data_IF_455910841734
#
_entry.id   IF_455910841734
#
_cell.length_a   1.000
_cell.length_b   1.000
_cell.length_c   1.000
_cell.angle_alpha   90.00
_cell.angle_beta   90.00
_cell.angle_gamma   90.00
#
_symmetry.space_group_name_H-M   'P 1'
#
loop_
_entity.id
_entity.type
_entity.pdbx_description
1 polymer ?
#
# COMPACT_ATOMS: atom_id res chain seq x y z
N UNK A 1 -6.40 1.39 -13.96
CA UNK A 1 -6.31 0.16 -15.15
C UNK A 1 -5.46 -0.19 -15.31
N UNK A 2 -4.05 0.22 -15.75
CA UNK A 2 -2.66 -0.07 -15.64
C UNK A 2 -1.74 -0.98 -14.60
N UNK A 3 -2.17 -0.38 -13.44
CA UNK A 3 -1.25 -1.24 -12.48
C UNK A 3 -2.44 -2.37 -11.82
N UNK A 4 -3.51 -2.45 -12.47
CA UNK A 4 -4.19 -3.87 -11.92
C UNK A 4 -3.63 -4.87 -13.20
N UNK A 5 -3.32 -4.39 -14.43
CA UNK A 5 -3.07 -5.50 -15.22
C UNK A 5 -1.97 -5.72 -15.10
N UNK A 6 -0.54 -5.09 -14.77
CA UNK A 6 0.19 -5.47 -14.25
C UNK A 6 0.69 -6.54 -12.62
N UNK A 7 -0.17 -5.90 -12.28
CA UNK A 7 -0.38 -6.83 -11.01
C UNK A 7 -0.91 -8.39 -11.32
N UNK A 8 -2.28 -8.50 -12.25
CA UNK A 8 -2.72 -9.65 -13.16
C UNK A 8 -1.57 -10.42 -13.35
N UNK A 9 -0.31 -9.76 -14.67
CA UNK A 9 0.45 -10.16 -14.91
C UNK A 9 1.13 -10.71 -14.31
N UNK A 10 2.08 -9.95 -13.15
CA UNK A 10 2.96 -10.59 -12.52
C UNK A 10 2.28 -11.59 -11.31
N UNK A 11 1.29 -12.04 -11.86
CA UNK A 11 0.73 -13.25 -10.46
C UNK A 11 0.36 -12.89 -9.32
N UNK A 12 -0.39 -11.15 -9.24
CA UNK A 12 -0.59 -10.82 -7.55
C UNK A 12 -1.92 -10.09 -7.74
N UNK A 13 -2.97 -10.65 -7.35
CA UNK A 13 -4.25 -10.71 -6.92
C UNK A 13 -4.43 -9.93 -6.12
N UNK A 14 -5.52 -8.77 -6.65
CA UNK A 14 -6.25 -7.65 -5.65
C UNK A 14 -6.75 -8.31 -4.50
N UNK A 15 -6.60 -7.73 -3.31
CA UNK A 15 -7.35 -8.04 -2.04
C UNK A 15 -8.56 -7.70 -2.22
N UNK A 16 -9.67 -9.01 -1.53
CA UNK A 16 -10.92 -8.13 -1.43
C UNK A 16 -11.04 -8.31 -0.32
N UNK A 17 -11.25 -6.40 -0.07
CA UNK A 17 -11.29 -5.76 1.79
C UNK A 17 -12.37 -6.16 2.04
N UNK A 18 -12.28 -6.38 3.74
CA UNK A 18 -13.02 -6.89 4.82
C UNK A 18 -13.97 -5.39 5.11
N UNK A 19 -14.97 -5.71 5.68
CA UNK A 19 -16.20 -4.56 5.73
C UNK A 19 -15.87 -3.67 6.63
N UNK A 20 -15.20 -4.17 7.64
CA UNK A 20 -14.49 -3.25 8.49
C UNK A 20 -13.71 -2.18 7.88
N UNK A 21 -12.83 -2.33 7.10
CA UNK A 21 -11.98 -1.64 6.12
C UNK A 21 -13.10 -0.66 5.25
N UNK A 22 -13.99 -1.31 4.58
CA UNK A 22 -14.52 -0.71 3.84
C UNK A 22 -15.59 0.34 4.21
N UNK A 23 -15.72 0.22 5.70
CA UNK A 23 -16.47 0.91 6.58
C UNK A 23 -15.76 2.11 7.21
N UNK A 24 -14.86 1.81 7.24
CA UNK A 24 -13.67 3.01 7.31
C UNK A 24 -13.51 3.95 6.20
N UNK A 25 -12.58 3.21 5.18
CA UNK A 25 -13.10 4.18 4.31
C UNK A 25 -14.01 4.92 3.94
N UNK A 26 -15.82 4.35 4.03
CA UNK A 26 -16.94 5.08 3.74
C UNK A 26 -16.57 6.30 4.85
N UNK A 27 -16.38 6.45 5.61
CA UNK A 27 -16.24 7.51 6.93
C UNK A 27 -15.20 9.00 5.75
N UNK A 28 -14.64 8.72 5.31
CA UNK A 28 -13.59 9.48 4.57
C UNK A 28 -14.31 10.13 2.82
N UNK A 29 -15.31 9.35 2.50
CA UNK A 29 -15.03 9.03 1.14
C UNK A 29 -16.55 9.64 0.70
N UNK A 30 -16.63 10.83 -0.14
CA UNK A 30 -17.93 11.50 -0.14
C UNK A 30 -19.37 10.61 -0.32
N UNK A 31 -20.39 11.15 0.06
CA UNK A 31 -21.35 10.15 0.06
C UNK A 31 -21.96 8.94 -1.30
N UNK A 32 -21.85 9.83 -2.38
CA UNK A 32 -22.26 9.27 -3.83
C UNK A 32 -20.95 8.25 -4.28
N UNK A 33 -19.94 7.95 -3.49
CA UNK A 33 -18.90 7.22 -3.55
C UNK A 33 -19.01 5.81 -2.59
N UNK A 34 -19.04 5.02 -3.45
CA UNK A 34 -18.48 3.35 -2.74
C UNK A 34 -17.10 3.28 -2.74
N UNK A 35 -16.70 2.96 -1.61
CA UNK A 35 -14.90 2.46 -1.30
C UNK A 35 -15.04 1.09 -1.94
N UNK A 36 -13.55 0.75 -2.57
CA UNK A 36 -13.29 -0.65 -3.40
C UNK A 36 -11.89 -0.72 -3.56
N UNK A 37 -11.28 -1.98 -3.92
CA UNK A 37 -10.33 -1.82 -4.51
C UNK A 37 -9.93 -2.57 -5.46
N UNK A 38 -8.95 -1.33 -6.44
CA UNK A 38 -8.19 -0.19 -6.00
C UNK A 38 -8.92 0.48 -5.38
N UNK A 39 -8.44 1.65 -4.20
CA UNK A 39 -8.78 2.27 -3.40
C UNK A 39 -8.66 3.99 -4.11
N UNK A 40 -10.08 4.15 -5.05
CA UNK A 40 -9.18 5.54 -5.40
C UNK A 40 -9.67 6.57 -4.84
N UNK A 41 -8.95 6.79 -3.74
CA UNK A 41 -9.00 8.36 -2.91
C UNK A 41 -8.75 9.33 -3.07
N UNK A 42 -8.74 9.62 -4.49
CA UNK A 42 -8.77 11.20 -4.99
C UNK A 42 -9.94 12.13 -4.28
N UNK A 43 -11.51 11.34 -5.07
CA UNK A 43 -12.68 12.10 -4.80
C UNK A 43 -12.53 12.30 -2.92
N UNK A 44 -12.15 11.14 -2.29
CA UNK A 44 -11.90 11.25 -0.65
C UNK A 44 -11.28 12.71 -0.19
N UNK A 45 -10.11 12.94 -0.80
CA UNK A 45 -9.63 13.89 -0.38
C UNK A 45 -9.81 15.27 -0.69
N UNK A 46 -11.00 15.61 -1.47
CA UNK A 46 -11.30 16.70 -2.17
C UNK A 46 -12.42 16.88 -1.21
N UNK A 47 -12.80 15.46 -0.79
CA UNK A 47 -14.21 16.03 0.66
C UNK A 47 -13.62 15.96 1.97
N UNK A 48 -13.05 15.07 2.45
CA UNK A 48 -11.90 14.81 3.89
C UNK A 48 -10.80 15.68 3.65
N UNK A 49 -10.01 15.32 3.01
CA UNK A 49 -8.81 16.65 3.36
C UNK A 49 -7.93 15.15 3.35
N UNK A 50 -6.10 15.52 2.66
CA UNK A 50 -5.40 14.36 2.67
C UNK A 50 -5.23 13.67 3.61
N UNK A 51 -4.84 14.80 5.12
CA UNK A 51 -4.09 13.97 5.73
C UNK A 51 -4.82 13.28 6.29
N UNK A 52 -6.46 13.40 6.54
CA UNK A 52 -7.04 12.58 7.00
C UNK A 52 -7.65 11.39 6.35
N UNK A 53 -7.54 11.44 4.96
CA UNK A 53 -8.11 10.40 3.59
C UNK A 53 -6.50 9.67 4.29
N UNK A 54 -5.59 9.78 3.90
CA UNK A 54 -4.43 8.92 4.06
C UNK A 54 -3.83 8.16 5.36
N UNK A 55 -4.31 9.31 6.52
CA UNK A 55 -3.52 8.43 7.85
C UNK A 55 -5.35 7.11 7.88
N UNK A 56 -6.33 7.21 7.74
CA UNK A 56 -7.39 6.41 7.77
C UNK A 56 -7.05 5.30 7.05
N UNK A 57 -6.88 5.43 5.72
CA UNK A 57 -6.92 4.51 4.50
C UNK A 57 -5.89 3.41 4.74
N UNK A 58 -4.87 3.83 5.04
CA UNK A 58 -3.40 3.02 5.22
C UNK A 58 -3.44 2.58 6.44
N UNK A 59 -4.38 3.16 7.20
CA UNK A 59 -4.35 2.72 8.51
C UNK A 59 -5.78 1.29 8.64
N UNK A 60 -6.65 1.53 7.79
CA UNK A 60 -7.50 0.69 7.35
C UNK A 60 -7.46 -0.42 6.56
N UNK A 61 -6.39 -0.17 5.83
CA UNK A 61 -5.86 -1.31 4.79
C UNK A 61 -4.91 -1.58 5.05
N UNK A 62 -3.98 -1.67 5.62
CA UNK A 62 -2.86 -2.65 6.49
C UNK A 62 -3.16 -3.02 7.76
N UNK A 63 -3.94 -2.94 8.58
CA UNK A 63 -4.84 -3.43 9.58
C UNK A 63 -5.95 -4.42 9.27
N UNK A 64 -5.89 -4.72 7.38
CA UNK A 64 -7.09 -5.82 7.33
C UNK A 64 -6.45 -7.10 7.15
N UNK A 65 -7.10 -7.92 7.43
CA UNK A 65 -6.08 -9.80 7.30
C UNK A 65 -6.14 -10.22 5.90
N UNK A 66 -7.05 -9.55 4.76
CA UNK A 66 -6.84 -9.98 3.50
C UNK A 66 -6.04 -9.47 3.04
N UNK A 67 -5.37 -8.49 3.39
CA UNK A 67 -4.24 -6.98 2.55
C UNK A 67 -2.86 -8.06 3.47
N UNK A 68 -1.78 -8.52 2.45
CA UNK A 68 -0.65 -9.42 2.66
C UNK A 68 0.53 -8.01 2.00
N UNK A 69 -0.05 -7.29 1.45
CA UNK A 69 0.91 -6.02 1.00
C UNK A 69 0.10 -4.73 0.36
N UNK A 70 0.73 -3.76 0.32
CA UNK A 70 0.15 -2.55 -0.52
C UNK A 70 1.23 -1.65 -1.64
N UNK A 71 0.10 -1.36 -2.55
CA UNK A 71 1.13 -0.73 -3.41
C UNK A 71 -0.09 1.11 -3.67
N UNK A 72 0.99 1.78 -3.30
CA UNK A 72 0.18 2.96 -3.26
C UNK A 72 1.36 3.99 -4.95
N UNK A 73 -0.14 4.67 -5.01
CA UNK A 73 -0.19 5.83 -5.64
C UNK A 73 -0.02 7.17 -5.17
N UNK A 74 1.20 7.36 -5.62
CA UNK A 74 1.46 9.28 -4.67
C UNK A 74 1.81 10.24 -5.79
N UNK A 75 0.69 11.50 -5.33
CA UNK A 75 0.75 12.60 -6.13
C UNK A 75 2.16 13.51 -5.52
N UNK A 76 2.94 14.14 -5.68
CA UNK A 76 3.73 14.89 -4.65
C UNK A 76 2.83 16.42 -4.36
N UNK A 77 1.85 16.72 -5.39
CA UNK A 77 1.51 18.34 -4.78
C UNK A 77 0.48 18.53 -3.52
N UNK A 78 0.25 17.68 -2.80
CA UNK A 78 -0.45 17.64 -1.65
C UNK A 78 -0.43 16.81 -0.13
N UNK A 79 0.67 16.03 -0.30
CA UNK A 79 1.25 15.37 0.87
C UNK A 79 2.98 15.68 1.34
N UNK A 80 2.73 15.46 2.47
CA UNK A 80 4.45 15.21 3.07
C UNK A 80 4.50 13.72 3.87
N UNK A 81 6.29 13.69 4.26
CA UNK A 81 6.16 12.25 4.43
C UNK A 81 5.66 12.32 5.78
N UNK A 82 5.21 13.30 6.40
CA UNK A 82 4.62 13.10 8.09
C UNK A 82 3.35 12.23 8.17
N UNK A 83 2.49 12.24 7.33
CA UNK A 83 1.19 11.33 6.66
C UNK A 83 1.51 10.07 6.99
N UNK A 84 2.84 9.67 6.89
CA UNK A 84 3.38 8.27 6.47
C UNK A 84 4.18 7.14 7.38
N UNK A 85 3.85 8.52 8.77
CA UNK A 85 4.55 7.48 9.72
C UNK A 85 3.89 6.59 10.73
N UNK A 86 2.29 6.84 10.64
CA UNK A 86 1.80 5.34 11.54
C UNK A 86 2.06 4.54 10.09
N UNK A 87 1.88 4.76 8.99
CA UNK A 87 2.26 3.34 7.68
C UNK A 87 3.40 2.75 8.20
N UNK A 88 4.28 3.46 8.53
CA UNK A 88 5.86 3.36 8.64
C UNK A 88 5.57 2.30 9.88
N UNK A 89 5.24 2.65 10.60
CA UNK A 89 4.97 1.72 12.16
C UNK A 89 4.13 0.40 11.86
N UNK A 90 2.96 0.45 11.60
CA UNK A 90 2.33 -0.57 10.69
C UNK A 90 2.59 -1.67 9.92
N UNK A 91 3.71 -1.73 8.81
CA UNK A 91 4.54 -1.99 8.02
C UNK A 91 5.48 -2.74 8.84
N UNK A 92 6.06 -2.82 9.71
CA UNK A 92 6.94 -3.02 10.53
C UNK A 92 6.09 -3.95 11.37
N UNK A 93 5.68 -3.81 12.01
CA UNK A 93 4.45 -4.55 13.47
C UNK A 93 3.37 -5.70 12.41
N UNK A 94 3.39 -5.48 11.25
CA UNK A 94 2.29 -6.40 10.63
C UNK A 94 3.28 -6.94 9.63
N UNK A 95 4.88 -7.25 9.48
CA UNK A 95 5.76 -7.51 8.47
C UNK A 95 4.99 -7.52 7.14
N UNK A 96 4.34 -6.60 6.15
CA UNK A 96 2.93 -6.28 5.44
C UNK A 96 4.26 -5.87 4.16
N UNK A 97 5.08 -6.23 3.34
CA UNK A 97 5.86 -5.04 2.23
C UNK A 97 4.32 -3.95 1.84
N UNK A 98 5.53 -2.88 1.45
CA UNK A 98 4.75 -1.67 1.24
C UNK A 98 5.62 -1.09 0.00
N UNK A 99 5.56 -0.55 -1.06
CA UNK A 99 5.59 0.08 -2.24
C UNK A 99 4.95 1.02 -2.53
N UNK A 100 5.93 2.44 -2.93
CA UNK A 100 5.45 3.14 -3.46
C UNK A 100 5.50 3.79 -5.22
N UNK A 101 4.44 3.47 -6.48
CA UNK A 101 4.69 4.59 -7.30
C UNK A 101 4.57 6.12 -7.21
N UNK A 102 5.84 6.82 -7.55
CA UNK A 102 5.28 8.53 -6.95
C UNK A 102 5.85 9.19 -8.45
N UNK A 103 4.80 9.63 -8.65
CA UNK A 103 4.30 11.06 -9.57
C UNK A 103 4.64 12.38 -9.31
N UNK A 104 5.58 13.43 -9.87
CA UNK A 104 5.76 14.16 -9.93
C UNK A 104 7.11 14.84 -10.70
N UNK A 105 7.54 16.03 -9.85
CA UNK A 105 9.12 16.56 -10.90
C UNK A 105 9.57 17.64 -9.83
N UNK A 106 10.51 17.75 -9.85
CA UNK A 106 11.23 18.90 -8.73
C UNK A 106 12.03 18.58 -7.68
N UNK A 107 11.62 20.12 -6.64
CA UNK A 107 12.31 19.77 -5.30
C UNK A 107 11.45 18.59 -4.48
N UNK A 108 9.65 19.19 -4.47
CA UNK A 108 9.27 18.63 -3.51
C UNK A 108 8.78 17.12 -3.93
N UNK A 109 8.71 16.45 -5.36
CA UNK A 109 9.44 14.51 -5.43
C UNK A 109 10.38 14.41 -4.90
N UNK A 110 11.88 15.16 -4.80
CA UNK A 110 12.98 14.62 -4.30
C UNK A 110 12.73 14.52 -2.59
N UNK A 111 11.72 15.31 -2.05
CA UNK A 111 12.23 15.99 -0.65
C UNK A 111 11.15 14.57 -0.16
N UNK A 112 9.90 14.45 -0.88
CA UNK A 112 9.18 13.58 -0.62
C UNK A 112 9.26 12.10 -0.83
N UNK A 113 10.27 11.99 -1.99
CA UNK A 113 10.96 10.44 -2.03
C UNK A 113 11.94 9.98 -1.02
N UNK A 114 12.69 10.76 -0.32
CA UNK A 114 13.74 11.33 0.57
C UNK A 114 12.82 10.63 1.59
N UNK A 115 12.13 11.21 2.26
CA UNK A 115 11.15 10.99 3.34
C UNK A 115 10.60 9.70 3.45
N UNK A 116 9.95 9.51 2.14
CA UNK A 116 9.38 7.59 2.17
C UNK A 116 10.72 7.04 2.59
N UNK A 117 11.62 7.19 1.84
CA UNK A 117 12.29 6.18 1.72
C UNK A 117 13.41 6.02 3.44
N UNK A 118 13.37 7.06 3.95
CA UNK A 118 13.69 7.05 5.56
C UNK A 118 12.83 6.22 6.37
N UNK A 119 11.34 6.43 5.74
CA UNK A 119 10.88 5.54 6.55
C UNK A 119 10.64 3.71 6.47
N UNK A 120 11.55 3.63 5.17
CA UNK A 120 12.11 2.49 4.97
C UNK A 120 10.61 2.00 3.51
N UNK A 121 9.97 2.93 3.08
CA UNK A 121 8.88 2.63 1.92
C UNK A 121 9.92 3.20 0.74
N UNK A 122 10.32 2.06 -0.34
CA UNK A 122 10.83 2.21 -1.11
C UNK A 122 9.42 3.28 -2.24
N UNK A 123 10.41 3.58 -3.00
CA UNK A 123 9.82 4.79 -4.20
C UNK A 123 10.59 4.48 -5.53
N UNK A 124 9.38 4.26 -6.55
CA UNK A 124 9.73 3.89 -7.79
C UNK A 124 8.99 5.33 -8.62
N UNK A 125 9.64 5.45 -9.88
CA UNK A 125 8.82 6.77 -10.80
C UNK A 125 8.35 5.56 -12.17
N UNK A 126 8.85 4.32 -12.09
CA UNK A 126 7.75 3.73 -13.15
C UNK A 126 7.20 2.43 -12.36
N UNK A 127 5.88 2.58 -12.79
CA UNK A 127 5.00 1.92 -12.06
C UNK A 127 5.18 0.06 -12.54
N UNK A 128 5.95 -0.53 -13.50
CA UNK A 128 6.23 -1.61 -13.73
C UNK A 128 7.71 -2.02 -12.76
N UNK A 129 8.36 -1.10 -12.55
CA UNK A 129 9.26 -1.38 -11.45
C UNK A 129 8.40 -1.50 -10.06
N UNK A 130 7.97 -0.45 -9.62
CA UNK A 130 6.84 -1.04 -8.20
C UNK A 130 6.27 -2.46 -8.08
N UNK A 131 5.69 -2.90 -9.61
CA UNK A 131 4.97 -3.93 -9.12
C UNK A 131 5.50 -5.20 -9.31
N UNK A 132 7.00 -5.07 -10.00
CA UNK A 132 8.12 -6.26 -10.29
C UNK A 132 8.73 -6.95 -8.72
N UNK A 133 9.06 -5.19 -8.18
CA UNK A 133 9.53 -5.86 -6.55
C UNK A 133 8.58 -5.97 -5.81
N UNK A 134 7.43 -5.64 -5.84
CA UNK A 134 6.31 -6.45 -4.95
C UNK A 134 5.69 -7.76 -5.25
N UNK A 135 5.77 -8.00 -6.41
CA UNK A 135 5.79 -9.74 -6.60
C UNK A 135 7.38 -10.37 -6.58
N UNK A 136 8.27 -10.12 -6.61
CA UNK A 136 9.49 -10.68 -5.92
C UNK A 136 9.58 -10.77 -4.65
N UNK A 137 8.96 -9.44 -3.70
CA UNK A 137 9.04 -9.76 -2.27
C UNK A 137 8.25 -10.87 -2.11
N UNK A 138 6.89 -11.15 -2.57
CA UNK A 138 5.57 -12.06 -2.23
C UNK A 138 6.39 -13.62 -2.61
N UNK A 139 7.30 -13.74 -3.81
CA UNK A 139 7.67 -15.27 -3.99
C UNK A 139 8.62 -15.25 -2.79
N UNK A 140 9.95 -14.52 -2.74
CA UNK A 140 10.75 -14.93 -1.37
C UNK A 140 9.72 -15.17 -0.24
N UNK A 141 8.76 -14.70 0.20
CA UNK A 141 8.03 -14.74 1.22
C UNK A 141 7.23 -16.59 1.29
N UNK A 142 6.91 -16.34 -0.15
CA UNK A 142 6.27 -18.14 0.00
C UNK A 142 7.07 -19.29 0.25
N UNK A 143 8.63 -18.75 -1.02
CA UNK A 143 9.75 -20.27 -0.70
C UNK A 143 10.14 -20.29 0.16
N UNK A 144 9.88 -19.27 1.24
CA UNK A 144 10.68 -19.05 2.52
C UNK A 144 9.46 -20.23 3.58
N UNK A 145 8.50 -19.80 3.56
CA UNK A 145 7.80 -20.40 4.21
C UNK A 145 7.58 -21.90 3.85
N UNK A 146 7.53 -22.08 2.99
CA UNK A 146 7.93 -23.66 2.07
C UNK A 146 9.48 -24.66 2.76
N UNK A 147 9.87 -23.89 2.86
CA UNK A 147 11.61 -24.38 3.82
C UNK A 147 11.75 -24.66 4.82
N UNK A 148 10.48 -24.08 5.77
CA UNK A 148 11.06 -24.51 6.96
C UNK A 148 10.38 -26.15 7.11
N UNK A 149 11.23 -26.92 7.79
CA UNK A 149 11.68 -28.83 7.81
C UNK A 149 10.25 -28.67 9.04
N UNK A 150 9.26 -29.86 8.76
CA UNK A 150 8.74 -30.13 9.45
C UNK A 150 9.72 -31.09 10.46
N UNK A 151 9.67 -30.53 11.48
CA UNK A 151 10.47 -31.26 12.74
C UNK A 151 9.45 -32.03 13.24
N UNK A 152 9.79 -33.15 12.96
CA UNK A 152 8.80 -34.51 12.98
C UNK A 152 8.80 -34.91 14.48
N UNK A 153 7.80 -35.31 15.38
CA UNK A 153 7.15 -35.79 16.08
C UNK A 153 7.49 -37.32 16.29
N UNK A 154 8.53 -37.67 16.41
CA UNK A 154 9.30 -39.14 17.12
C UNK A 154 8.50 -39.03 18.50
N UNK A 155 7.94 -39.89 18.42
CA UNK A 155 7.23 -40.73 19.30
C UNK A 155 7.43 -40.71 20.89
#
# INVERSE_FOLDING_TARGET
IVTIDLLEEAGVPLAELGSQTLAALGEVYPPWMSPSNPADIWPAIEHSGPRKVYETALKAVMEDPAVDSLVMHLFTSMIDGSMFAELARLKEELGKPVVAWLAGVGDTFRTLRSELEDLGIPTFDEMQRCVSVLAAIRRHARDSTHKQPRTGRQG
#
